data_IF_593432589966
#
_entry.id   IF_593432589966
#
_cell.length_a   1.000
_cell.length_b   1.000
_cell.length_c   1.000
_cell.angle_alpha   90.00
_cell.angle_beta   90.00
_cell.angle_gamma   90.00
#
_symmetry.space_group_name_H-M   'P 1'
#
loop_
_entity.id
_entity.type
_entity.pdbx_description
1 polymer ?
#
# COMPACT_ATOMS: atom_id res chain seq x y z
N UNK A 1 -6.56 -3.59 1.56
CA UNK A 1 -7.46 -3.78 3.08
C UNK A 1 -6.49 -3.81 3.84
N UNK A 2 -5.69 -3.14 4.35
CA UNK A 2 -3.99 -2.96 5.22
C UNK A 2 -4.16 -1.74 5.86
N UNK A 3 -4.61 -0.41 5.81
CA UNK A 3 -4.63 1.16 6.75
C UNK A 3 -5.58 1.24 6.78
N UNK A 4 -6.56 2.53 6.16
CA UNK A 4 -7.31 2.91 6.00
C UNK A 4 -8.22 2.77 4.83
N UNK A 5 -7.91 2.39 3.61
CA UNK A 5 -8.69 2.24 2.53
C UNK A 5 -9.21 0.48 2.38
N UNK A 6 -10.47 0.77 2.14
CA UNK A 6 -11.12 -0.66 1.88
C UNK A 6 -11.02 -0.53 0.40
N UNK A 7 -10.54 -1.58 -0.56
CA UNK A 7 -10.71 -1.55 -1.92
C UNK A 7 -10.45 -3.18 -2.34
N UNK A 8 -11.24 -3.14 -3.09
CA UNK A 8 -11.75 -4.18 -4.51
C UNK A 8 -11.39 -3.96 -6.11
N UNK A 9 -10.71 -4.92 -6.67
CA UNK A 9 -10.45 -4.59 -8.10
C UNK A 9 -10.27 -5.80 -8.64
N UNK A 10 -11.18 -6.19 -10.06
CA UNK A 10 -11.03 -7.20 -10.91
C UNK A 10 -9.56 -6.85 -12.30
N UNK A 11 -8.93 -8.10 -11.90
CA UNK A 11 -7.97 -7.73 -13.32
C UNK A 11 -7.72 -9.45 -14.28
N UNK A 12 -7.74 -9.00 -15.60
CA UNK A 12 -7.62 -9.84 -16.25
C UNK A 12 -6.17 -10.08 -16.24
N UNK A 13 -5.73 -10.99 -17.03
CA UNK A 13 -4.26 -11.86 -17.18
C UNK A 13 -3.69 -10.75 -18.35
N UNK A 14 -3.92 -10.41 -19.19
CA UNK A 14 -3.66 -9.18 -20.03
C UNK A 14 -3.47 -7.79 -19.12
N UNK A 15 -3.25 -7.40 -17.80
CA UNK A 15 -3.02 -6.69 -16.92
C UNK A 15 -4.52 -5.35 -17.12
N UNK A 16 -5.18 -5.53 -17.75
CA UNK A 16 -6.76 -5.21 -17.91
C UNK A 16 -7.55 -5.15 -16.72
N UNK A 17 -8.20 -3.49 -16.11
CA UNK A 17 -8.19 -3.33 -14.80
C UNK A 17 -9.99 -3.77 -15.39
N UNK A 18 -10.57 -4.27 -15.23
CA UNK A 18 -12.33 -4.72 -15.54
C UNK A 18 -13.20 -3.50 -14.38
N UNK A 19 -13.20 -3.51 -13.49
CA UNK A 19 -13.51 -3.05 -12.50
C UNK A 19 -12.23 -2.37 -10.80
N UNK A 20 -12.68 -1.39 -10.71
CA UNK A 20 -11.68 -0.84 -9.63
C UNK A 20 -12.73 -0.60 -8.59
N UNK A 21 -13.27 0.01 -7.51
CA UNK A 21 -13.52 0.13 -6.13
C UNK A 21 -12.74 0.57 -4.74
N UNK A 22 -12.97 1.80 -4.52
CA UNK A 22 -12.32 1.89 -3.01
C UNK A 22 -13.26 2.71 -2.23
N UNK A 23 -13.00 2.47 -1.15
CA UNK A 23 -13.44 3.50 -0.14
C UNK A 23 -12.73 3.52 1.10
N UNK A 24 -12.50 4.97 1.61
CA UNK A 24 -12.21 5.86 3.06
C UNK A 24 -13.45 6.73 3.60
N UNK A 25 -13.62 6.54 4.96
CA UNK A 25 -14.36 7.51 5.70
C UNK A 25 -12.86 8.12 6.17
N UNK A 26 -12.84 9.11 5.36
CA UNK A 26 -11.90 10.45 5.82
C UNK A 26 -12.56 11.33 6.83
N UNK A 27 -13.98 11.66 6.58
CA UNK A 27 -14.73 12.53 7.92
C UNK A 27 -14.55 12.23 8.95
N UNK A 28 -14.89 10.46 9.41
CA UNK A 28 -14.58 9.88 10.61
C UNK A 28 -12.84 10.23 11.12
N UNK A 29 -12.14 9.46 10.33
CA UNK A 29 -10.78 9.55 10.48
C UNK A 29 -10.14 11.01 10.83
N UNK A 30 -10.56 12.09 10.44
CA UNK A 30 -10.53 13.24 10.79
C UNK A 30 -10.79 13.54 11.90
N UNK A 31 -11.88 13.51 12.58
CA UNK A 31 -12.60 13.51 13.60
C UNK A 31 -11.81 12.56 15.28
N UNK A 32 -11.61 11.84 14.70
CA UNK A 32 -10.77 11.04 15.51
C UNK A 32 -9.07 11.13 15.83
N UNK A 33 -8.57 12.43 14.88
CA UNK A 33 -7.41 12.65 14.75
C UNK A 33 -6.41 11.85 14.25
N UNK A 34 -6.56 10.67 13.41
CA UNK A 34 -5.98 10.01 13.29
C UNK A 34 -6.59 8.27 12.36
N UNK A 35 -6.21 7.61 11.73
CA UNK A 35 -6.61 6.48 11.91
C UNK A 35 -7.01 5.11 13.18
N UNK A 36 -7.89 5.20 13.34
CA UNK A 36 -8.62 4.23 14.76
C UNK A 36 -8.56 2.84 13.99
N UNK A 37 -7.84 2.13 14.55
CA UNK A 37 -8.00 0.67 14.21
C UNK A 37 -9.52 -0.44 14.10
N UNK A 38 -9.76 0.20 15.36
CA UNK A 38 -11.21 -0.71 15.35
C UNK A 38 -12.20 0.14 14.67
N UNK A 39 -12.27 1.25 13.96
CA UNK A 39 -13.22 2.07 13.01
C UNK A 39 -12.83 1.38 11.60
N UNK A 40 -11.09 1.35 11.47
CA UNK A 40 -11.12 0.65 10.09
C UNK A 40 -11.93 -0.86 10.11
N UNK A 41 -11.41 -1.38 11.25
CA UNK A 41 -12.16 -2.99 10.94
C UNK A 41 -13.33 -2.72 10.62
N UNK A 42 -14.41 -2.32 11.19
CA UNK A 42 -15.95 -2.05 11.33
C UNK A 42 -15.76 -1.69 9.56
N UNK A 43 -15.03 -0.49 9.24
CA UNK A 43 -15.27 0.10 8.01
C UNK A 43 -15.13 -1.27 6.74
N UNK A 44 -14.40 -1.99 6.68
CA UNK A 44 -13.47 -3.24 6.36
C UNK A 44 -14.74 -4.03 6.10
N UNK A 45 -15.20 -4.20 7.30
CA UNK A 45 -16.02 -5.70 7.37
C UNK A 45 -17.52 -5.00 6.64
N UNK A 46 -18.04 -3.67 6.90
CA UNK A 46 -19.22 -3.06 6.39
C UNK A 46 -19.03 -3.21 4.60
N UNK A 47 -17.98 -2.68 4.32
CA UNK A 47 -18.08 -2.05 3.09
C UNK A 47 -17.13 -3.23 2.06
N UNK A 48 -16.87 -3.98 2.76
CA UNK A 48 -16.06 -5.29 1.66
C UNK A 48 -17.15 -5.74 0.68
N UNK A 49 -18.63 -5.93 1.46
CA UNK A 49 -19.45 -6.67 0.43
C UNK A 49 -20.30 -5.94 -0.45
N UNK A 50 -19.68 -4.87 0.05
CA UNK A 50 -20.70 -3.58 -0.92
C UNK A 50 -19.70 -3.32 -2.57
N UNK A 51 -18.69 -2.88 -2.26
CA UNK A 51 -17.18 -2.83 -2.95
C UNK A 51 -16.88 -4.06 -3.75
N UNK A 52 -17.53 -5.45 -3.32
CA UNK A 52 -17.15 -6.74 -4.11
C UNK A 52 -19.03 -6.40 -5.33
N UNK A 53 -19.64 -6.38 -4.75
CA UNK A 53 -20.89 -6.49 -5.64
C UNK A 53 -20.92 -5.08 -6.74
N UNK A 54 -20.29 -3.90 -6.12
CA UNK A 54 -20.34 -2.43 -7.15
C UNK A 54 -19.19 -3.31 -8.31
N UNK A 55 -18.08 -3.53 -7.95
CA UNK A 55 -17.13 -4.38 -8.73
C UNK A 55 -17.66 -5.41 -10.08
N UNK A 56 -18.13 -6.85 -9.13
CA UNK A 56 -18.78 -7.55 -10.38
C UNK A 56 -20.00 -6.70 -11.25
N UNK A 57 -20.64 -6.33 -10.73
CA UNK A 57 -21.86 -5.44 -11.76
C UNK A 57 -21.22 -4.45 -12.62
N UNK A 58 -19.72 -3.89 -12.46
CA UNK A 58 -19.33 -2.88 -12.90
C UNK A 58 -18.83 -3.79 -14.46
N UNK A 59 -17.83 -5.01 -13.95
CA UNK A 59 -16.87 -5.78 -15.00
C UNK A 59 -18.37 -6.51 -15.39
N UNK A 60 -19.46 -6.63 -15.05
CA UNK A 60 -20.48 -7.57 -15.98
C UNK A 60 -20.27 -9.61 -15.65
N UNK A 61 -19.37 -9.67 -14.34
CA UNK A 61 -19.33 -10.89 -14.02
C UNK A 61 -20.06 -11.04 -12.76
N UNK A 62 -19.99 -13.24 -12.73
CA UNK A 62 -20.51 -13.20 -11.07
C UNK A 62 -19.41 -13.72 -10.70
N UNK A 63 -19.29 -14.09 -9.19
CA UNK A 63 -18.17 -14.50 -8.59
C UNK A 63 -17.77 -16.04 -8.86
N UNK A 64 -18.89 -17.21 -9.72
CA UNK A 64 -18.42 -18.42 -10.07
C UNK A 64 -17.49 -18.04 -11.72
N UNK A 65 -17.47 -17.03 -11.77
CA UNK A 65 -16.32 -16.52 -13.00
C UNK A 65 -14.46 -16.15 -13.10
N UNK A 66 -14.66 -15.81 -11.64
CA UNK A 66 -13.45 -15.37 -11.05
C UNK A 66 -12.64 -16.81 -10.60
N UNK A 67 -11.42 -16.54 -11.35
CA UNK A 67 -10.64 -17.83 -11.41
C UNK A 67 -9.92 -18.20 -10.08
N UNK A 68 -9.98 -17.29 -9.55
CA UNK A 68 -8.70 -16.72 -8.34
C UNK A 68 -9.15 -15.43 -7.31
N UNK A 69 -8.70 -16.03 -5.98
CA UNK A 69 -9.22 -14.46 -5.25
C UNK A 69 -7.93 -13.69 -5.02
N UNK A 70 -7.13 -12.67 -4.37
CA UNK A 70 -5.83 -12.02 -4.48
C UNK A 70 -5.94 -11.31 -2.78
N UNK A 71 -5.15 -11.25 -1.96
CA UNK A 71 -5.44 -10.46 -1.06
C UNK A 71 -4.04 -10.38 0.11
N UNK A 72 -4.70 -9.25 -0.29
CA UNK A 72 -2.99 -8.11 0.71
C UNK A 72 -3.36 -8.80 2.36
N UNK A 73 -1.75 -9.83 2.94
CA UNK A 73 -1.54 -10.54 4.37
C UNK A 73 -0.76 -9.84 5.26
N UNK A 74 0.21 -8.57 4.35
CA UNK A 74 1.28 -8.44 5.03
C UNK A 74 1.72 -7.30 4.19
N UNK A 75 2.97 -6.22 4.53
CA UNK A 75 2.38 -5.12 6.15
C UNK A 75 0.80 -4.87 5.70
N UNK A 76 0.50 -4.48 7.30
CA UNK A 76 -0.58 -3.52 7.83
C UNK A 76 -1.04 -3.65 9.24
N UNK A 77 -1.93 -2.89 9.37
CA UNK A 77 -2.66 -2.91 10.73
C UNK A 77 -3.50 -4.43 10.82
N UNK A 78 -3.27 -5.03 11.73
CA UNK A 78 -3.44 -6.79 12.13
C UNK A 78 -4.79 -6.81 11.91
N UNK A 79 -5.40 -5.57 13.08
CA UNK A 79 -7.22 -5.98 12.61
C UNK A 79 -7.88 -5.74 11.36
N UNK A 80 -6.91 -4.77 10.27
CA UNK A 80 -7.42 -4.47 9.22
C UNK A 80 -7.44 -5.59 8.13
N UNK A 81 -6.27 -6.05 8.32
CA UNK A 81 -5.86 -7.36 7.41
C UNK A 81 -6.93 -8.62 7.79
N UNK A 82 -7.51 -8.97 8.75
CA UNK A 82 -8.13 -9.89 9.17
C UNK A 82 -9.35 -9.73 8.31
N UNK A 83 -9.98 -8.60 8.36
CA UNK A 83 -11.21 -8.99 7.55
C UNK A 83 -11.39 -8.85 6.16
N UNK A 84 -10.47 -8.27 5.11
CA UNK A 84 -9.69 -8.88 3.99
C UNK A 84 -9.46 -10.02 3.88
N UNK A 85 -9.10 -10.40 4.85
CA UNK A 85 -8.36 -12.17 4.73
C UNK A 85 -9.29 -13.09 4.77
N UNK A 86 -10.19 -12.68 5.78
CA UNK A 86 -11.55 -13.89 6.22
C UNK A 86 -12.28 -14.09 5.12
N UNK A 87 -12.79 -12.48 4.29
CA UNK A 87 -13.79 -12.64 3.35
C UNK A 87 -13.14 -13.35 2.09
N UNK A 88 -12.07 -12.81 2.15
CA UNK A 88 -11.03 -13.92 0.69
C UNK A 88 -11.42 -15.54 1.27
N UNK A 89 -10.72 -16.13 1.91
CA UNK A 89 -10.75 -17.08 2.75
C UNK A 89 -12.48 -17.95 2.59
N UNK A 90 -13.53 -16.67 2.64
CA UNK A 90 -15.15 -17.43 2.91
C UNK A 90 -15.39 -17.48 0.98
N UNK A 91 -14.72 -16.35 0.23
CA UNK A 91 -14.81 -16.68 -0.91
C UNK A 91 -14.70 -17.50 -1.96
N UNK A 92 -13.20 -18.11 -1.38
CA UNK A 92 -12.20 -18.96 -2.04
C UNK A 92 -13.03 -20.24 -1.63
N UNK A 93 -13.55 -20.57 -0.25
CA UNK A 93 -14.04 -21.84 0.07
C UNK A 93 -15.52 -22.09 -0.61
N UNK A 94 -16.21 -20.82 -1.09
CA UNK A 94 -17.48 -21.44 -1.55
C UNK A 94 -17.58 -21.49 -2.93
N UNK A 95 -16.81 -20.84 -3.64
CA UNK A 95 -16.45 -20.86 -5.08
C UNK A 95 -15.42 -22.20 -5.43
N UNK A 96 -15.10 -22.29 -4.89
CA UNK A 96 -13.53 -23.35 -4.94
C UNK A 96 -13.03 -23.03 -5.72
N UNK A 97 -12.29 -21.84 -5.31
CA UNK A 97 -11.17 -21.06 -6.29
C UNK A 97 -9.64 -20.73 -5.25
N UNK A 98 -8.91 -20.76 -5.83
CA UNK A 98 -7.40 -20.53 -5.41
C UNK A 98 -7.20 -18.97 -4.46
N UNK A 99 -6.35 -19.48 -3.26
CA UNK A 99 -6.67 -18.09 -2.83
C UNK A 99 -5.15 -17.53 -2.81
N UNK A 100 -4.72 -16.19 -3.47
CA UNK A 100 -3.32 -15.99 -3.66
C UNK A 100 -3.05 -14.42 -2.33
N UNK A 101 -2.13 -15.53 -1.51
CA UNK A 101 -1.31 -14.08 -0.46
C UNK A 101 -0.67 -13.04 -1.10
N UNK A 102 -0.80 -11.33 -0.96
CA UNK A 102 -0.24 -11.07 -1.68
C UNK A 102 0.50 -9.84 -0.61
N UNK A 103 1.96 -9.80 -0.75
CA UNK A 103 2.51 -8.99 -0.02
C UNK A 103 2.24 -7.49 -0.58
N UNK A 104 1.77 -6.13 0.53
CA UNK A 104 1.23 -5.18 0.16
C UNK A 104 2.22 -3.75 -0.66
N UNK A 105 3.73 -4.05 0.01
CA UNK A 105 4.80 -3.70 -0.47
C UNK A 105 5.05 -3.87 -2.02
N UNK A 106 5.34 -5.36 -2.81
CA UNK A 106 5.56 -6.02 -3.29
C UNK A 106 4.46 -5.77 -4.81
N UNK A 107 2.85 -5.92 -4.23
CA UNK A 107 2.29 -5.37 -5.09
C UNK A 107 2.20 -3.60 -5.03
N UNK A 108 2.76 -2.80 -4.73
CA UNK A 108 2.98 -1.73 -5.19
C UNK A 108 4.31 -1.34 -6.27
N UNK A 109 5.42 -2.45 -5.72
CA UNK A 109 6.20 -2.28 -7.13
C UNK A 109 5.79 -2.95 -8.28
N UNK A 110 5.48 -4.02 -8.46
CA UNK A 110 4.45 -4.59 -9.48
C UNK A 110 3.28 -3.57 -10.13
N UNK A 111 2.63 -3.25 -9.00
CA UNK A 111 1.61 -2.46 -9.90
C UNK A 111 1.90 -0.82 -11.18
N UNK A 112 3.90 -0.95 -11.19
CA UNK A 112 4.68 -0.36 -12.68
C UNK A 112 4.32 -1.01 -13.35
N UNK A 113 3.78 -2.19 -13.58
CA UNK A 113 3.40 -3.33 -15.35
C UNK A 113 2.18 -3.19 -15.24
N UNK A 114 1.40 -2.39 -14.52
CA UNK A 114 -0.15 -1.74 -15.43
C UNK A 114 -0.03 -0.27 -16.06
N UNK A 115 1.27 0.34 -15.86
CA UNK A 115 1.24 1.75 -16.75
C UNK A 115 2.44 1.68 -17.75
N UNK A 116 3.50 1.09 -17.52
CA UNK A 116 4.18 0.51 -18.68
C UNK A 116 4.78 -0.42 -18.86
N UNK A 117 4.29 -0.41 -20.26
CA UNK A 117 4.34 -2.33 -20.91
C UNK A 117 6.08 -2.37 -21.48
N UNK A 118 6.66 -1.22 -21.65
CA UNK A 118 8.25 -1.38 -21.96
C UNK A 118 9.15 -1.64 -20.39
N UNK A 119 8.42 -1.55 -19.26
CA UNK A 119 9.19 -1.88 -18.09
C UNK A 119 9.97 -3.38 -18.18
N UNK A 120 10.70 -3.65 -17.73
CA UNK A 120 11.36 -5.17 -17.84
C UNK A 120 12.27 -5.00 -16.23
N UNK A 121 11.91 -6.47 -16.22
CA UNK A 121 12.95 -6.58 -14.60
C UNK A 121 14.54 -6.45 -15.45
N UNK A 122 15.75 -6.25 -14.16
CA UNK A 122 15.04 -5.78 -12.92
C UNK A 122 15.38 -4.07 -13.58
N UNK A 123 14.13 -3.98 -12.37
CA UNK A 123 14.43 -2.17 -12.25
C UNK A 123 14.22 -2.07 -10.82
N UNK A 124 14.74 -0.36 -10.62
CA UNK A 124 15.10 -0.12 -9.08
C UNK A 124 13.21 1.33 -9.14
N UNK A 125 12.85 0.99 -8.16
CA UNK A 125 11.37 1.39 -7.40
C UNK A 125 11.69 2.37 -5.95
N UNK A 126 10.94 3.55 -6.12
CA UNK A 126 10.76 4.29 -4.64
C UNK A 126 9.39 4.13 -4.40
N UNK A 127 9.13 3.58 -3.30
CA UNK A 127 7.94 3.33 -2.34
C UNK A 127 7.84 3.94 -1.65
N UNK A 128 7.22 5.03 -1.83
CA UNK A 128 6.37 6.06 -0.69
C UNK A 128 5.15 6.66 -0.42
N UNK A 129 5.09 5.55 0.91
CA UNK A 129 3.62 6.13 1.19
C UNK A 129 3.45 6.99 2.72
N UNK A 130 2.40 6.42 2.95
CA UNK A 130 1.66 7.59 4.91
C UNK A 130 2.87 6.77 5.69
N UNK A 131 2.65 4.83 5.15
CA UNK A 131 3.69 4.29 6.20
C UNK A 131 4.86 3.64 6.02
N UNK A 132 5.45 3.94 4.51
CA UNK A 132 6.58 3.31 3.88
C UNK A 132 7.03 4.07 3.03
N UNK A 133 8.69 4.15 3.65
CA UNK A 133 9.48 4.62 2.65
C UNK A 133 10.82 3.83 2.09
N UNK A 134 10.52 3.39 0.89
CA UNK A 134 12.06 2.29 0.72
C UNK A 134 12.53 2.27 -0.82
N UNK A 135 13.64 2.17 -1.10
CA UNK A 135 14.12 1.93 -2.27
C UNK A 135 14.54 0.52 -2.71
N UNK A 136 13.94 0.02 -3.56
CA UNK A 136 13.75 -1.37 -3.56
C UNK A 136 14.09 -1.88 -5.19
N UNK A 137 15.27 -2.43 -5.51
CA UNK A 137 15.65 -3.27 -6.41
C UNK A 137 14.81 -4.86 -6.73
N UNK A 138 13.97 -4.62 -7.60
CA UNK A 138 12.97 -5.62 -8.12
C UNK A 138 13.26 -6.55 -9.04
N UNK A 139 13.91 -7.70 -9.22
CA UNK A 139 15.16 -8.71 -10.09
C UNK A 139 14.00 -9.80 -10.92
N UNK A 140 12.78 -9.88 -9.97
CA UNK A 140 12.19 -10.53 -11.03
C UNK A 140 10.36 -9.78 -10.05
N UNK A 141 9.37 -10.85 -10.17
CA UNK A 141 8.02 -10.76 -9.54
C UNK A 141 8.17 -11.19 -8.08
N UNK A 142 8.90 -12.10 -7.84
CA UNK A 142 9.14 -12.69 -6.41
C UNK A 142 10.19 -12.18 -5.81
N UNK A 143 11.61 -11.42 -6.57
CA UNK A 143 12.42 -11.29 -5.68
C UNK A 143 12.74 -9.62 -5.74
N UNK A 144 12.74 -9.05 -4.50
CA UNK A 144 12.67 -7.67 -4.14
C UNK A 144 13.92 -7.48 -2.96
N UNK A 145 14.70 -6.89 -3.25
CA UNK A 145 15.84 -6.59 -2.88
C UNK A 145 15.52 -4.91 -2.00
N UNK A 146 15.51 -4.80 -0.53
CA UNK A 146 15.69 -3.64 0.03
C UNK A 146 17.38 -2.39 -0.51
N UNK A 147 17.54 -1.92 -0.27
CA UNK A 147 18.51 -1.54 -1.28
C UNK A 147 18.46 -0.15 -0.08
N UNK A 148 17.68 0.55 0.34
CA UNK A 148 17.26 1.83 1.30
C UNK A 148 15.88 1.78 1.86
N UNK A 149 15.80 2.06 3.24
CA UNK A 149 14.42 2.34 3.76
C UNK A 149 14.74 3.70 4.88
N UNK A 150 13.87 4.48 5.15
CA UNK A 150 13.74 5.38 6.30
C UNK A 150 14.22 5.05 7.76
N UNK A 151 15.00 5.91 8.01
CA UNK A 151 15.01 5.74 9.62
C UNK A 151 14.40 5.79 10.40
N UNK A 152 13.65 6.95 10.27
CA UNK A 152 12.91 7.41 11.26
C UNK A 152 11.44 8.25 10.82
N UNK A 153 10.72 7.87 10.14
CA UNK A 153 9.42 7.76 9.47
C UNK A 153 9.07 7.92 8.12
N UNK A 154 8.10 7.86 7.68
CA UNK A 154 7.75 7.65 6.32
C UNK A 154 7.77 9.58 6.21
N UNK A 155 7.81 9.56 4.29
CA UNK A 155 7.55 10.64 3.96
C UNK A 155 6.53 11.40 4.19
N UNK A 156 5.46 10.67 3.50
CA UNK A 156 3.83 10.64 4.15
C UNK A 156 3.76 10.71 5.09
N UNK A 157 4.21 9.92 6.37
CA UNK A 157 3.87 11.04 7.85
C UNK A 157 3.98 11.89 8.05
N UNK A 158 5.57 12.09 8.06
CA UNK A 158 5.78 13.53 8.32
C UNK A 158 4.81 14.70 7.00
N UNK A 159 4.43 14.65 6.17
CA UNK A 159 3.62 15.40 6.22
C UNK A 159 1.92 15.75 6.25
N UNK A 160 1.44 14.61 7.42
CA UNK A 160 0.67 14.75 7.96
C UNK A 160 0.79 15.01 9.24
N UNK A 161 2.19 14.86 9.67
CA UNK A 161 2.64 15.54 10.71
C UNK A 161 2.41 17.11 11.30
N UNK A 162 3.18 17.64 9.90
CA UNK A 162 3.47 19.19 9.29
C UNK A 162 2.17 19.48 9.30
N UNK A 163 0.98 18.66 8.45
CA UNK A 163 0.20 19.21 7.95
C UNK A 163 -1.19 19.69 9.10
N UNK A 164 -1.14 18.78 10.76
CA UNK A 164 -1.59 19.06 11.82
C UNK A 164 -0.73 19.59 12.59
N UNK A 165 0.50 20.15 12.08
CA UNK A 165 1.01 21.08 13.47
C UNK A 165 0.55 22.61 12.86
N UNK A 166 0.18 22.55 10.62
CA UNK A 166 -0.13 24.05 10.69
C UNK A 166 -1.77 23.84 10.44
N UNK A 167 -2.71 22.96 10.98
CA UNK A 167 -4.01 23.49 11.38
C UNK A 167 -4.37 23.21 10.25
N UNK A 168 -4.01 22.44 9.29
CA UNK A 168 -4.54 22.63 7.61
C UNK A 168 -5.84 21.92 7.66
N UNK A 169 -6.64 20.90 8.60
CA UNK A 169 -7.73 20.22 8.47
C UNK A 169 -8.92 20.81 9.40
N UNK A 170 -8.68 22.67 9.37
CA UNK A 170 -9.40 23.22 10.14
C UNK A 170 -9.76 24.36 9.10
N UNK A 171 -8.88 24.39 8.20
CA UNK A 171 -8.95 25.51 7.50
C UNK A 171 -10.27 25.11 5.96
N UNK A 172 -11.34 25.76 5.68
CA UNK A 172 -12.30 25.61 4.98
C UNK A 172 -12.00 25.38 3.79
N UNK A 173 -10.89 26.11 3.09
CA UNK A 173 -10.28 25.37 1.87
C UNK A 173 -9.44 24.24 1.56
N UNK A 174 -9.88 23.73 2.28
CA UNK A 174 -8.95 22.65 2.56
C UNK A 174 -9.32 21.22 2.90
N UNK A 175 -11.10 21.29 3.39
CA UNK A 175 -12.06 20.81 4.00
C UNK A 175 -11.98 19.38 3.74
N UNK A 176 -11.77 18.85 2.36
CA UNK A 176 -11.91 17.75 1.79
C UNK A 176 -10.51 17.13 0.74
N UNK A 177 -9.97 17.96 1.27
CA UNK A 177 -8.57 18.16 0.60
C UNK A 177 -7.88 16.48 1.59
N UNK A 178 -7.06 15.79 0.72
CA UNK A 178 -5.61 15.16 1.56
C UNK A 178 -4.77 15.88 2.23
N UNK A 179 -4.43 15.89 3.50
CA UNK A 179 -3.33 16.70 4.26
C UNK A 179 -1.95 16.65 3.52
N UNK A 180 -1.26 15.97 2.85
CA UNK A 180 -0.42 15.85 2.09
C UNK A 180 -0.47 16.54 0.57
N UNK A 181 -1.49 16.36 0.06
CA UNK A 181 -2.38 17.56 -0.91
C UNK A 181 -2.31 19.29 -0.72
N UNK A 182 -3.24 19.05 0.13
CA UNK A 182 -2.95 20.31 0.80
C UNK A 182 -1.77 21.24 1.49
N UNK A 183 -0.50 20.43 1.43
CA UNK A 183 0.52 20.86 1.62
C UNK A 183 1.55 20.96 0.02
N UNK A 184 1.05 20.27 -0.41
CA UNK A 184 1.26 20.61 -2.20
C UNK A 184 1.54 22.01 -2.36
N UNK A 185 -0.75 22.29 -2.11
CA UNK A 185 -1.28 23.37 -2.80
C UNK A 185 -0.69 24.67 -2.12
N UNK A 186 0.01 24.66 -0.50
CA UNK A 186 0.19 25.61 0.03
C UNK A 186 1.72 25.93 0.15
N UNK A 187 2.32 24.96 -0.62
CA UNK A 187 3.34 24.96 -0.98
C UNK A 187 3.61 25.44 -2.13
N UNK A 188 3.01 25.31 -3.64
CA UNK A 188 2.63 26.46 -4.43
C UNK A 188 2.69 27.25 -4.95
N UNK A 189 1.66 28.19 -3.85
CA UNK A 189 1.68 29.34 -3.58
C UNK A 189 2.44 30.45 -3.18
N UNK A 190 3.54 29.71 -2.35
CA UNK A 190 4.62 30.49 -1.95
C UNK A 190 5.10 31.61 -2.77
N UNK A 191 5.37 32.93 -2.44
CA UNK A 191 6.05 33.30 -3.08
C UNK A 191 7.67 33.26 -3.13
N UNK A 192 8.18 32.86 -2.00
CA UNK A 192 9.40 32.38 -1.59
C UNK A 192 9.98 31.30 -1.78
N UNK A 193 10.12 31.03 -2.91
CA UNK A 193 10.68 29.84 -2.83
C UNK A 193 11.75 29.56 -2.47
N UNK A 194 12.51 30.12 -2.18
CA UNK A 194 14.18 30.17 -1.78
C UNK A 194 14.27 30.60 -0.43
N UNK A 195 13.02 30.56 0.39
CA UNK A 195 13.08 31.26 1.79
C UNK A 195 14.23 30.83 2.99
N UNK A 196 14.35 29.26 2.47
CA UNK A 196 15.53 28.00 3.23
C UNK A 196 16.55 27.66 2.34
N UNK A 197 17.39 28.60 1.89
CA UNK A 197 18.36 27.86 0.88
C UNK A 197 19.22 27.25 1.32
N UNK A 198 19.04 26.50 2.98
CA UNK A 198 19.95 25.15 3.48
C UNK A 198 18.12 24.80 3.99
N UNK A 199 18.39 23.35 4.23
CA UNK A 199 17.62 22.89 4.84
C UNK A 199 18.18 22.27 5.98
N UNK A 200 18.14 22.81 7.28
CA UNK A 200 18.47 22.27 8.26
C UNK A 200 19.15 20.89 8.91
N UNK A 201 20.49 20.50 9.09
CA UNK A 201 20.59 18.78 9.05
C UNK A 201 19.87 18.99 10.82
N UNK A 202 18.59 18.55 10.58
CA UNK A 202 18.22 18.27 12.08
C UNK A 202 18.21 16.42 12.37
N UNK A 203 18.19 16.46 13.39
CA UNK A 203 17.90 14.42 14.00
C UNK A 203 16.46 14.84 13.88
N UNK A 204 15.95 15.86 13.84
CA UNK A 204 13.92 15.58 12.77
C UNK A 204 13.94 15.16 11.39
N UNK A 205 15.01 15.50 10.75
CA UNK A 205 14.07 15.55 9.36
C UNK A 205 14.15 13.57 9.52
N UNK A 206 12.41 13.73 9.46
CA UNK A 206 12.12 12.13 9.50
C UNK A 206 12.26 11.74 7.77
N UNK A 207 11.86 10.72 7.13
CA UNK A 207 12.32 10.16 5.96
C UNK A 207 13.95 10.08 5.23
N UNK A 208 14.55 9.63 6.22
CA UNK A 208 16.14 10.01 5.71
C UNK A 208 16.60 8.65 5.53
N UNK A 209 16.86 8.55 4.60
CA UNK A 209 17.21 6.75 3.87
C UNK A 209 18.79 6.81 4.57
N UNK A 210 18.69 5.30 4.18
CA UNK A 210 20.35 5.09 4.97
C UNK A 210 21.18 5.37 3.49
N UNK A 211 20.17 5.42 2.10
CA UNK A 211 21.57 5.69 1.00
C UNK A 211 21.24 7.25 0.93
N UNK A 212 22.12 8.42 1.37
CA UNK A 212 22.03 9.71 1.67
C UNK A 212 23.65 10.21 1.34
N UNK A 213 24.16 10.81 0.91
CA UNK A 213 24.56 12.00 0.87
C UNK A 213 25.49 12.60 1.58
N UNK A 214 25.40 12.17 2.97
CA UNK A 214 26.56 12.89 4.14
C UNK A 214 27.46 11.94 3.57
N UNK A 215 28.73 12.23 3.79
CA UNK A 215 30.06 11.79 3.63
C UNK A 215 30.08 11.00 4.85
N UNK A 216 29.70 10.60 6.16
CA UNK A 216 29.06 10.17 7.01
C UNK A 216 28.49 8.13 6.62
N UNK A 217 28.16 7.96 6.12
CA UNK A 217 27.12 7.25 5.08
C UNK A 217 27.78 6.26 4.08
N UNK A 218 28.85 5.25 4.42
CA UNK A 218 29.07 4.57 3.16
C UNK A 218 28.18 3.35 2.50
N UNK A 219 27.39 3.47 1.23
CA UNK A 219 26.55 2.15 0.87
C UNK A 219 26.78 1.19 1.43
N UNK A 220 25.77 0.46 1.94
CA UNK A 220 26.32 -0.50 2.73
C UNK A 220 26.61 -1.83 2.06
N UNK A 221 27.64 -2.13 2.10
CA UNK A 221 28.47 -3.50 1.16
C UNK A 221 27.05 -4.27 0.81
N UNK A 222 26.50 -4.76 1.57
CA UNK A 222 25.17 -6.06 1.41
C UNK A 222 24.10 -5.19 1.87
N UNK A 223 22.96 -5.67 0.91
CA UNK A 223 21.23 -5.01 0.83
C UNK A 223 21.00 -5.39 2.61
N UNK A 224 20.10 -4.19 3.01
CA UNK A 224 19.49 -4.01 4.33
C UNK A 224 18.39 -5.37 4.32
N UNK A 225 18.02 -6.08 3.54
CA UNK A 225 16.94 -7.03 4.00
C UNK A 225 16.67 -7.85 2.65
N UNK A 226 15.83 -8.67 2.34
CA UNK A 226 15.29 -9.28 1.13
C UNK A 226 13.61 -9.00 2.09
N UNK A 227 12.57 -8.10 0.97
CA UNK A 227 11.66 -8.29 1.09
C UNK A 227 11.22 -10.20 1.10
N UNK A 228 10.90 -10.69 2.15
CA UNK A 228 10.14 -12.06 2.36
C UNK A 228 9.08 -12.33 1.25
N UNK A 229 8.72 -13.18 0.68
CA UNK A 229 8.26 -13.45 -0.62
C UNK A 229 6.22 -13.14 -0.23
N UNK A 230 5.69 -12.50 -1.28
CA UNK A 230 4.19 -13.61 -1.20
C UNK A 230 4.60 -14.74 -1.46
N UNK A 231 4.46 -16.02 -1.00
CA UNK A 231 4.42 -17.14 -2.08
C UNK A 231 3.60 -17.04 -2.53
N UNK A 232 4.24 -16.81 -3.84
CA UNK A 232 3.87 -17.82 -5.03
C UNK A 232 4.81 -19.28 -5.17
N UNK A 233 6.23 -18.85 -5.43
CA UNK A 233 6.87 -20.07 -5.53
C UNK A 233 8.85 -19.57 -5.03
N UNK A 234 9.02 -20.96 -4.44
CA UNK A 234 10.42 -21.01 -4.65
C UNK A 234 10.61 -22.65 -4.51
N UNK A 235 11.58 -23.38 -5.79
CA UNK A 235 11.69 -24.47 -5.68
C UNK A 235 11.29 -25.73 -5.42
N UNK A 236 9.97 -25.58 -5.14
CA UNK A 236 9.49 -26.65 -4.39
C UNK A 236 7.47 -27.25 -5.63
N UNK A 237 8.05 -28.02 -5.67
CA UNK A 237 6.36 -28.73 -6.43
C UNK A 237 5.41 -28.51 -6.09
N UNK A 238 4.46 -27.61 -6.68
CA UNK A 238 3.22 -27.38 -6.21
C UNK A 238 2.37 -28.19 -5.56
N UNK A 239 2.31 -27.53 -4.04
CA UNK A 239 1.19 -28.30 -3.36
C UNK A 239 0.20 -27.17 -3.09
N UNK A 240 -0.56 -27.94 -4.01
CA UNK A 240 -2.23 -27.59 -3.80
C UNK A 240 -2.68 -28.30 -2.59
N UNK A 241 -3.11 -27.05 -1.64
CA UNK A 241 -3.76 -27.33 -0.48
C UNK A 241 -5.09 -27.89 -0.43
N UNK A 242 -4.90 -29.06 -0.06
CA UNK A 242 -6.60 -29.48 0.02
C UNK A 242 -7.15 -29.44 1.25
N UNK A 243 -8.47 -29.80 1.25
CA UNK A 243 -9.84 -29.80 2.37
C UNK A 243 -9.02 -30.19 3.71
N UNK A 244 -7.73 -30.91 4.19
CA UNK A 244 -7.39 -31.90 4.68
C UNK A 244 -6.48 -30.48 5.79
N UNK A 245 -5.80 -29.81 4.66
CA UNK A 245 -4.79 -29.08 5.54
C UNK A 245 -5.32 -27.66 6.10
N UNK A 246 -6.30 -27.83 5.95
CA UNK A 246 -6.99 -26.71 7.11
C UNK A 246 -8.26 -26.80 7.72
N UNK A 247 -7.78 -28.08 8.72
CA UNK A 247 -8.61 -28.71 9.64
C UNK A 247 -7.14 -28.38 11.34
N UNK A 248 -6.89 -27.73 11.61
CA UNK A 248 -6.23 -27.47 12.72
C UNK A 248 -6.44 -26.02 13.14
#
# INVERSE_FOLDING_TARGET
MNCDDSAVAIVQEDKRILASRNFADRELQRHLGGICPASVAQQHKVQLPVLLDECLFEAGLHFCDIDAFAVTTKPGLVIALKEGIRKAIELARIYHKDLIPVHHMQAHALSAFLVSDDLSFPFLTLLISGGHSLIVLVKSSENFIILGKSLSGSAGECMDKVARELNIQYKDDFKNIHPGAALEILARSSTEIHRYPKLPDTIYAHARFDIGIDERHSIPPKPIYKLKGSTVHGDTPLKLYSKSDFKK
#
